data_IF_564194209031
#
_entry.id   IF_564194209031
#
_cell.length_a   1.000
_cell.length_b   1.000
_cell.length_c   1.000
_cell.angle_alpha   90.00
_cell.angle_beta   90.00
_cell.angle_gamma   90.00
#
_symmetry.space_group_name_H-M   'P 1'
#
loop_
_entity.id
_entity.type
_entity.pdbx_description
1 polymer ?
#
# COMPACT_ATOMS: atom_id res chain seq x y z
N UNK A 1 -3.50 12.96 2.48
CA UNK A 1 -3.72 11.21 1.51
C UNK A 1 -4.59 10.73 1.84
N UNK A 2 -6.16 9.88 1.27
CA UNK A 2 -7.10 8.94 1.30
C UNK A 2 -5.84 8.21 1.75
N UNK A 3 -6.37 7.28 3.10
CA UNK A 3 -6.27 5.75 3.36
C UNK A 3 -7.20 4.80 2.99
N UNK A 4 -8.39 5.36 2.30
CA UNK A 4 -9.62 4.74 2.82
C UNK A 4 -9.22 3.92 1.52
N UNK A 5 -8.86 4.14 0.03
CA UNK A 5 -8.98 3.39 -0.69
C UNK A 5 -8.06 2.13 -0.89
N UNK A 6 -6.87 2.20 0.51
CA UNK A 6 -5.92 1.17 0.79
C UNK A 6 -6.43 -0.04 1.29
N UNK A 7 -7.78 0.17 2.25
CA UNK A 7 -8.75 -1.05 2.59
C UNK A 7 -9.59 -1.60 1.33
N UNK A 8 -9.61 -0.90 0.34
CA UNK A 8 -10.68 -2.10 -0.71
C UNK A 8 -9.58 -3.00 -1.29
N UNK A 9 -8.01 -3.02 -0.98
CA UNK A 9 -7.00 -3.76 -1.79
C UNK A 9 -6.53 -4.77 -0.44
N UNK A 10 -6.33 -3.98 0.75
CA UNK A 10 -5.91 -4.63 1.79
C UNK A 10 -7.13 -5.79 2.79
N UNK A 11 -8.13 -5.24 2.81
CA UNK A 11 -9.26 -5.56 3.44
C UNK A 11 -9.99 -6.58 2.62
N UNK A 12 -9.74 -7.04 1.59
CA UNK A 12 -10.49 -7.56 0.47
C UNK A 12 -11.52 -8.97 0.89
N UNK A 13 -11.07 -9.59 2.02
CA UNK A 13 -11.81 -10.70 2.99
C UNK A 13 -12.97 -9.78 3.24
N UNK A 14 -13.59 -8.68 4.17
CA UNK A 14 -14.85 -8.37 4.06
C UNK A 14 -15.21 -7.59 2.63
N UNK A 15 -14.49 -7.31 1.62
CA UNK A 15 -15.52 -7.19 0.99
C UNK A 15 -16.40 -8.65 0.21
N UNK A 16 -15.16 -9.77 -0.01
CA UNK A 16 -16.14 -10.81 -0.12
C UNK A 16 -17.09 -11.82 0.32
N UNK A 17 -16.68 -11.43 2.10
CA UNK A 17 -17.60 -11.84 2.89
C UNK A 17 -19.71 -10.71 2.47
N UNK A 18 -19.01 -10.40 1.53
CA UNK A 18 -20.26 -9.32 1.45
C UNK A 18 -21.08 -9.43 0.24
N UNK A 19 -19.96 -9.66 -0.87
CA UNK A 19 -19.97 -10.07 -2.35
C UNK A 19 -18.79 -11.45 -2.86
N UNK A 20 -19.55 -12.67 -2.10
CA UNK A 20 -18.70 -13.86 -2.58
C UNK A 20 -18.18 -13.61 -4.33
N UNK A 21 -19.58 -13.46 -4.98
CA UNK A 21 -19.25 -13.48 -6.27
C UNK A 21 -17.93 -12.70 -6.78
N UNK A 22 -17.48 -11.51 -6.11
CA UNK A 22 -15.68 -11.42 -6.44
C UNK A 22 -14.72 -11.55 -6.07
N UNK A 23 -14.60 -13.01 -5.44
CA UNK A 23 -13.88 -13.83 -5.09
C UNK A 23 -13.49 -14.80 -6.43
N UNK A 24 -12.50 -15.21 -6.66
CA UNK A 24 -11.71 -16.27 -7.22
C UNK A 24 -12.59 -18.01 -6.89
N UNK A 25 -13.32 -18.25 -5.86
CA UNK A 25 -14.36 -19.47 -5.44
C UNK A 25 -15.35 -18.99 -5.30
N UNK A 26 -15.93 -18.34 -5.63
CA UNK A 26 -17.67 -17.91 -5.30
C UNK A 26 -18.20 -17.74 -3.62
N UNK A 27 -17.13 -17.98 -2.87
CA UNK A 27 -17.90 -18.44 -1.34
C UNK A 27 -17.65 -19.22 -1.19
N UNK A 28 -18.32 -19.61 0.45
CA UNK A 28 -18.69 -18.80 0.95
C UNK A 28 -17.57 -18.32 1.89
N UNK A 29 -17.46 -16.76 2.13
CA UNK A 29 -16.31 -16.06 2.47
C UNK A 29 -17.12 -15.68 4.54
N UNK A 30 -16.09 -15.51 5.36
CA UNK A 30 -16.42 -15.12 6.62
C UNK A 30 -15.49 -13.87 6.51
N UNK A 31 -15.70 -12.85 7.49
CA UNK A 31 -15.38 -11.95 7.82
C UNK A 31 -14.19 -12.45 8.71
N UNK A 32 -12.64 -12.24 8.62
CA UNK A 32 -12.01 -12.88 9.51
C UNK A 32 -11.79 -11.26 10.61
N UNK A 33 -11.94 -11.68 12.21
CA UNK A 33 -11.70 -10.71 13.05
C UNK A 33 -9.80 -10.45 13.49
N UNK A 34 -9.69 -11.76 12.78
CA UNK A 34 -7.59 -11.91 13.22
C UNK A 34 -7.16 -10.88 12.27
N UNK A 35 -5.77 -10.34 12.83
CA UNK A 35 -4.85 -9.89 11.83
C UNK A 35 -4.49 -10.54 10.84
N UNK A 36 -4.03 -10.70 10.17
CA UNK A 36 -2.81 -11.12 9.01
C UNK A 36 -3.15 -11.46 7.14
N UNK A 37 -2.49 -11.91 6.92
CA UNK A 37 -2.96 -11.88 4.99
C UNK A 37 -3.13 -12.97 4.82
N UNK A 38 -4.53 -13.03 4.21
CA UNK A 38 -5.11 -13.90 3.51
C UNK A 38 -4.93 -14.71 2.29
N UNK A 39 -5.67 -15.94 2.15
CA UNK A 39 -5.46 -16.16 0.32
C UNK A 39 -6.47 -15.89 -0.63
N UNK A 40 -7.75 -15.31 0.06
CA UNK A 40 -8.72 -15.06 -0.62
C UNK A 40 -8.44 -13.15 -0.65
N UNK A 41 -8.51 -12.84 -2.08
CA UNK A 41 -8.49 -11.63 -3.18
C UNK A 41 -9.53 -11.58 -3.78
N UNK A 42 -9.49 -10.59 -4.58
CA UNK A 42 -10.66 -10.10 -5.14
C UNK A 42 -10.32 -10.97 -6.36
N UNK A 43 -11.28 -11.66 -7.59
CA UNK A 43 -10.78 -12.55 -8.67
C UNK A 43 -10.80 -11.05 -9.86
N UNK A 44 -9.24 -10.73 -10.20
CA UNK A 44 -9.18 -9.70 -11.22
C UNK A 44 -9.45 -10.33 -12.66
N UNK A 45 -9.89 -11.56 -12.77
CA UNK A 45 -10.74 -12.26 -14.24
C UNK A 45 -11.95 -11.77 -14.08
N UNK A 46 -12.79 -11.74 -13.16
CA UNK A 46 -13.87 -11.14 -12.82
C UNK A 46 -14.18 -9.70 -12.90
N UNK A 47 -15.33 -9.37 -14.18
CA UNK A 47 -14.73 -7.90 -14.90
C UNK A 47 -16.15 -7.22 -13.84
N UNK A 48 -17.05 -8.38 -12.90
CA UNK A 48 -17.78 -6.85 -12.23
C UNK A 48 -17.25 -6.85 -10.87
N UNK A 49 -16.30 -7.60 -10.66
CA UNK A 49 -14.95 -7.49 -9.57
C UNK A 49 -14.22 -5.84 -10.18
N UNK A 50 -13.70 -5.79 -11.24
CA UNK A 50 -13.24 -4.62 -11.68
C UNK A 50 -13.83 -3.27 -11.64
N UNK A 51 -14.87 -3.64 -11.77
CA UNK A 51 -15.81 -2.86 -12.30
C UNK A 51 -16.57 -1.35 -10.84
N UNK A 52 -16.59 -2.86 -9.72
CA UNK A 52 -16.83 -2.37 -8.39
C UNK A 52 -15.74 -1.38 -7.71
N UNK A 53 -14.64 -1.88 -8.21
CA UNK A 53 -13.49 -1.78 -7.90
C UNK A 53 -13.20 -0.01 -8.16
N UNK A 54 -13.53 0.11 -9.55
CA UNK A 54 -14.22 1.53 -10.49
C UNK A 54 -14.80 2.31 -9.72
N UNK A 55 -15.54 1.24 -9.78
CA UNK A 55 -16.70 2.61 -8.68
C UNK A 55 -16.85 3.36 -7.39
N UNK A 56 -16.02 2.53 -6.53
CA UNK A 56 -15.54 2.83 -5.48
C UNK A 56 -14.77 4.07 -5.60
N UNK A 57 -13.36 3.54 -6.67
CA UNK A 57 -12.41 5.08 -7.10
C UNK A 57 -13.10 5.55 -7.14
N UNK A 58 -14.49 6.25 -8.31
CA UNK A 58 -15.17 7.07 -8.59
C UNK A 58 -15.83 7.91 -7.29
N UNK A 59 -16.70 6.89 -6.96
CA UNK A 59 -17.15 7.56 -5.19
C UNK A 59 -15.90 8.33 -4.42
N UNK A 60 -14.98 7.68 -4.12
CA UNK A 60 -13.57 7.93 -3.49
C UNK A 60 -13.16 9.62 -4.32
N UNK A 61 -13.38 9.61 -5.44
CA UNK A 61 -12.69 11.17 -5.96
C UNK A 61 -13.42 12.23 -5.78
N UNK A 62 -14.81 11.72 -5.15
CA UNK A 62 -15.93 12.90 -4.96
C UNK A 62 -16.08 13.48 -3.68
N UNK A 63 -15.80 12.61 -2.76
CA UNK A 63 -15.74 13.07 -1.57
C UNK A 63 -13.61 13.76 -1.14
N UNK A 64 -13.07 12.97 -1.49
CA UNK A 64 -11.37 13.61 -1.20
C UNK A 64 -11.14 14.44 -2.53
N UNK A 65 -10.84 15.33 -2.55
CA UNK A 65 -10.36 16.18 -3.77
C UNK A 65 -8.86 16.02 -4.22
N UNK A 66 -7.99 15.43 -3.36
CA UNK A 66 -6.86 15.16 -3.20
C UNK A 66 -6.00 14.54 -4.57
N UNK A 67 -5.63 15.26 -5.11
CA UNK A 67 -4.63 14.81 -6.61
C UNK A 67 -3.77 13.25 -6.74
N UNK A 68 -3.72 13.00 -5.57
CA UNK A 68 -3.52 11.98 -5.19
C UNK A 68 -4.65 10.87 -4.80
N UNK A 69 -4.73 9.49 -5.16
CA UNK A 69 -5.46 8.74 -4.18
C UNK A 69 -4.64 7.15 -4.10
N UNK A 70 -4.21 6.84 -2.70
CA UNK A 70 -3.86 5.56 -2.31
C UNK A 70 -4.81 4.27 -2.79
N UNK A 71 -4.54 3.62 -3.56
CA UNK A 71 -4.66 2.35 -4.10
C UNK A 71 -4.34 0.56 -3.29
N UNK A 72 -3.12 1.35 -2.37
CA UNK A 72 -2.57 -0.06 -2.08
C UNK A 72 -1.81 -1.02 -2.77
N UNK A 73 -1.57 -2.07 -2.79
CA UNK A 73 -1.31 -2.85 -3.91
C UNK A 73 -0.43 -3.93 -3.01
N UNK A 74 -0.68 -3.77 -1.44
CA UNK A 74 0.87 -4.43 -0.71
C UNK A 74 -0.29 -5.99 -0.55
N UNK A 75 0.32 -6.92 -0.16
CA UNK A 75 0.23 -7.73 1.15
C UNK A 75 -0.70 -8.80 0.13
N UNK A 76 -1.10 -9.17 -1.52
CA UNK A 76 -1.98 -9.54 -2.64
C UNK A 76 -1.52 -10.91 -2.68
N UNK A 77 -1.92 -11.88 -2.25
CA UNK A 77 -1.51 -13.25 -2.42
C UNK A 77 -2.19 -13.44 -3.66
N UNK A 78 -0.94 -14.82 -4.65
CA UNK A 78 -1.26 -14.84 -5.68
C UNK A 78 -1.90 -16.02 -6.15
N UNK A 79 -1.97 -16.89 -4.75
CA UNK A 79 -2.49 -18.73 -4.53
C UNK A 79 -3.39 -18.78 -5.47
N UNK A 80 -4.79 -17.78 -5.45
CA UNK A 80 -6.07 -18.12 -6.28
C UNK A 80 -6.01 -17.74 -7.14
N UNK A 81 -5.51 -17.03 -7.74
CA UNK A 81 -4.82 -15.99 -9.44
C UNK A 81 -4.70 -17.49 -9.76
N UNK A 82 -3.53 -17.74 -9.32
CA UNK A 82 -2.73 -18.91 -9.93
C UNK A 82 -3.82 -20.60 -10.47
N UNK A 83 -4.68 -20.60 -9.59
CA UNK A 83 -5.84 -21.73 -10.16
C UNK A 83 -6.98 -21.11 -10.13
N UNK A 84 -7.47 -19.95 -10.82
CA UNK A 84 -8.88 -19.45 -10.99
C UNK A 84 -9.19 -19.46 -12.59
N UNK A 85 -10.34 -20.07 -12.86
CA UNK A 85 -10.10 -20.05 -14.84
C UNK A 85 -10.24 -18.69 -15.05
N UNK A 86 -11.07 -18.01 -14.35
CA UNK A 86 -11.23 -16.09 -14.69
C UNK A 86 -9.62 -15.78 -14.65
N UNK A 87 -8.79 -15.77 -13.82
CA UNK A 87 -7.95 -15.04 -13.94
C UNK A 87 -7.15 -15.83 -15.02
N UNK A 88 -6.70 -16.61 -14.88
CA UNK A 88 -5.63 -17.59 -16.10
C UNK A 88 -6.53 -17.38 -17.22
N UNK A 89 -7.93 -17.02 -17.50
CA UNK A 89 -8.28 -16.32 -19.16
C UNK A 89 -7.81 -15.14 -19.30
N UNK A 90 -7.96 -14.21 -17.72
CA UNK A 90 -7.65 -12.71 -18.20
C UNK A 90 -6.00 -12.69 -18.98
N UNK A 91 -5.09 -13.47 -17.88
CA UNK A 91 -3.76 -13.39 -18.44
C UNK A 91 -3.27 -13.70 -19.78
N UNK A 92 -4.72 -14.87 -20.05
CA UNK A 92 -4.01 -15.51 -21.27
C UNK A 92 -4.73 -13.95 -22.74
N UNK A 93 -5.76 -13.33 -22.51
CA UNK A 93 -6.15 -12.37 -23.25
C UNK A 93 -5.34 -11.14 -23.15
N UNK A 94 -4.82 -11.19 -22.55
CA UNK A 94 -3.86 -9.53 -21.71
C UNK A 94 -2.04 -9.72 -22.43
N UNK A 95 -1.84 -11.12 -22.23
CA UNK A 95 -0.67 -11.55 -22.81
C UNK A 95 0.44 -11.62 -21.95
N UNK A 96 -0.12 -11.85 -20.74
CA UNK A 96 0.86 -11.29 -19.24
C UNK A 96 1.52 -12.89 -19.49
N UNK A 97 2.63 -12.40 -19.38
CA UNK A 97 3.81 -13.65 -19.60
C UNK A 97 4.90 -13.93 -18.39
N UNK A 98 5.13 -14.71 -17.60
CA UNK A 98 6.38 -14.91 -16.80
C UNK A 98 7.51 -14.39 -17.06
N UNK A 99 8.29 -13.61 -16.75
CA UNK A 99 9.68 -13.31 -17.48
C UNK A 99 10.02 -12.12 -16.49
N UNK A 100 11.87 -11.58 -16.34
CA UNK A 100 12.22 -11.08 -15.91
C UNK A 100 12.22 -11.10 -14.34
N UNK A 101 11.92 -12.44 -13.55
CA UNK A 101 11.92 -12.56 -12.26
C UNK A 101 10.40 -12.88 -11.27
N UNK A 102 9.45 -12.12 -12.63
CA UNK A 102 7.83 -11.80 -11.96
C UNK A 102 7.15 -13.27 -12.54
N UNK A 103 6.08 -13.64 -12.09
CA UNK A 103 5.06 -14.39 -12.44
C UNK A 103 4.01 -13.94 -13.75
N UNK A 104 3.27 -14.50 -14.46
CA UNK A 104 1.99 -14.21 -15.26
C UNK A 104 0.81 -13.54 -14.11
N UNK A 105 1.30 -14.20 -12.83
CA UNK A 105 0.00 -13.47 -11.36
C UNK A 105 0.58 -12.42 -11.02
N UNK A 106 1.74 -12.35 -10.99
CA UNK A 106 2.39 -10.80 -10.43
C UNK A 106 2.01 -9.62 -11.22
N UNK A 107 2.05 -10.16 -13.06
CA UNK A 107 1.68 -8.95 -13.95
C UNK A 107 0.08 -9.26 -14.24
N UNK A 108 -0.62 -10.19 -13.49
CA UNK A 108 -1.94 -9.89 -13.44
C UNK A 108 -2.17 -8.80 -12.14
N UNK A 109 -1.43 -8.79 -11.58
CA UNK A 109 -1.74 -7.12 -10.02
C UNK A 109 -1.20 -5.99 -10.79
N UNK A 110 -0.22 -6.19 -11.68
CA UNK A 110 0.35 -4.98 -12.76
C UNK A 110 -1.44 -4.49 -13.80
N UNK A 111 -1.60 -5.34 -14.14
CA UNK A 111 -2.99 -5.27 -15.69
C UNK A 111 -3.97 -4.56 -13.95
N UNK A 112 -4.25 -5.20 -12.98
CA UNK A 112 -5.00 -4.17 -12.27
C UNK A 112 -5.09 -2.95 -11.49
N UNK A 113 -3.04 -2.73 -11.23
CA UNK A 113 -2.92 -0.97 -10.95
C UNK A 113 -2.89 -0.63 -11.87
N UNK A 114 -2.69 -0.74 -13.50
CA UNK A 114 -3.09 -0.28 -14.41
C UNK A 114 -3.86 0.20 -15.11
N UNK A 115 -5.06 -0.87 -14.81
CA UNK A 115 -6.86 0.03 -14.59
C UNK A 115 -7.10 0.48 -14.07
N UNK A 116 -6.65 0.81 -12.68
CA UNK A 116 -7.01 2.03 -12.19
C UNK A 116 -6.56 3.19 -12.26
N UNK A 117 -5.43 3.18 -12.64
CA UNK A 117 -4.53 3.99 -12.89
C UNK A 117 -5.02 4.73 -14.01
N UNK A 118 -5.57 4.35 -15.35
CA UNK A 118 -6.21 4.74 -16.54
C UNK A 118 -7.87 5.28 -15.98
N UNK A 119 -8.53 4.63 -15.09
CA UNK A 119 -9.79 5.26 -14.70
C UNK A 119 -9.21 6.52 -14.11
N UNK A 120 -8.07 6.92 -13.01
CA UNK A 120 -8.03 7.83 -12.42
C UNK A 120 -7.28 8.83 -13.08
N UNK A 121 -6.50 8.98 -13.93
CA UNK A 121 -5.66 9.72 -14.74
C UNK A 121 -7.17 10.19 -15.48
N UNK A 122 -7.61 9.63 -16.21
CA UNK A 122 -8.80 9.89 -16.66
C UNK A 122 -9.95 10.81 -16.12
N UNK A 123 -9.64 11.23 -15.11
CA UNK A 123 -10.65 11.94 -14.18
C UNK A 123 -9.62 12.94 -13.33
N UNK A 124 -8.07 13.41 -14.10
CA UNK A 124 -6.75 14.56 -13.28
C UNK A 124 -6.47 13.64 -11.86
N UNK A 125 -6.83 12.24 -11.78
CA UNK A 125 -6.03 12.23 -10.08
C UNK A 125 -5.46 10.78 -10.50
N UNK A 126 -3.91 11.10 -9.71
CA UNK A 126 -2.79 10.27 -10.06
C UNK A 126 -2.90 8.49 -9.01
N UNK A 127 -2.27 8.04 -9.21
CA UNK A 127 -2.20 6.90 -7.82
C UNK A 127 -0.85 6.46 -7.23
N UNK A 128 -0.98 6.44 -6.07
CA UNK A 128 -0.18 6.10 -4.91
C UNK A 128 -0.44 4.57 -4.93
N UNK A 129 0.76 4.08 -4.52
CA UNK A 129 0.52 2.15 -4.48
C UNK A 129 1.30 2.12 -3.75
N UNK A 130 1.58 0.85 -2.57
CA UNK A 130 2.94 0.49 -1.89
C UNK A 130 3.72 -0.28 -2.73
N UNK A 131 5.02 -0.62 -2.45
CA UNK A 131 6.31 -0.68 -3.35
C UNK A 131 6.05 -2.07 -3.98
N UNK A 132 5.22 -2.94 -3.66
CA UNK A 132 4.56 -4.13 -4.33
C UNK A 132 4.33 -4.29 -5.62
N UNK A 133 4.05 -3.18 -5.86
CA UNK A 133 3.20 -2.27 -7.41
C UNK A 133 4.46 -2.64 -8.46
N UNK A 134 6.04 -2.74 -7.49
CA UNK A 134 6.95 -3.16 -8.54
C UNK A 134 6.86 -4.75 -8.90
N UNK A 135 6.31 -5.18 -8.28
CA UNK A 135 6.43 -6.58 -9.16
C UNK A 135 5.59 -6.84 -9.78
N UNK A 136 6.06 -6.93 -11.45
CA UNK A 136 5.46 -6.99 -12.60
C UNK A 136 6.16 -5.48 -13.55
N UNK A 137 4.74 -5.16 -14.18
CA UNK A 137 4.98 -4.04 -15.13
C UNK A 137 4.47 -2.98 -14.39
N UNK A 138 5.15 -1.80 -13.64
CA UNK A 138 4.81 -1.04 -12.79
C UNK A 138 3.69 0.14 -13.28
N UNK A 139 2.52 0.34 -13.47
CA UNK A 139 1.66 1.40 -13.91
C UNK A 139 2.77 2.84 -14.07
N UNK A 140 2.72 3.06 -15.73
CA UNK A 140 3.72 4.65 -15.98
C UNK A 140 3.58 5.51 -15.24
N UNK A 141 3.03 5.98 -14.65
CA UNK A 141 2.54 7.32 -13.87
C UNK A 141 1.98 7.32 -12.06
N UNK A 142 2.43 5.95 -12.19
CA UNK A 142 2.41 5.56 -10.37
C UNK A 142 3.35 5.93 -9.46
N UNK A 143 3.22 6.82 -8.20
CA UNK A 143 4.06 7.06 -6.83
C UNK A 143 4.05 5.41 -6.42
N UNK A 144 4.96 5.78 -6.16
CA UNK A 144 5.38 4.60 -5.44
C UNK A 144 5.88 4.57 -3.80
N UNK A 145 4.85 4.46 -2.89
CA UNK A 145 5.14 4.59 -1.18
C UNK A 145 6.10 3.21 -0.79
N UNK A 146 7.23 2.98 -0.28
CA UNK A 146 8.40 2.46 -0.27
C UNK A 146 8.03 1.98 1.30
N UNK A 147 7.46 1.06 1.85
CA UNK A 147 7.22 0.68 3.38
C UNK A 147 8.05 -0.42 3.81
N UNK A 148 8.32 -1.30 2.78
CA UNK A 148 9.39 -2.74 2.98
C UNK A 148 10.50 -2.71 2.92
N UNK A 149 11.29 -1.36 3.63
CA UNK A 149 12.53 -0.74 3.84
C UNK A 149 12.38 0.44 2.90
N UNK A 150 13.44 0.78 2.33
CA UNK A 150 13.99 2.20 1.47
C UNK A 150 14.42 1.57 0.23
N UNK A 151 14.59 0.23 0.00
CA UNK A 151 14.97 -0.30 -1.49
C UNK A 151 14.00 -0.47 -2.51
N UNK A 152 12.77 -0.51 -1.73
CA UNK A 152 11.39 -0.18 -3.39
C UNK A 152 11.41 1.48 -3.84
N UNK A 153 11.53 2.33 -3.14
CA UNK A 153 11.69 3.75 -3.12
C UNK A 153 12.42 3.83 -4.15
N UNK A 154 13.90 3.60 -3.51
CA UNK A 154 15.41 3.88 -4.73
C UNK A 154 15.23 3.12 -5.80
N UNK A 155 14.56 2.19 -5.80
CA UNK A 155 14.14 1.18 -7.31
C UNK A 155 13.01 2.48 -7.95
N UNK A 156 12.40 2.67 -7.47
CA UNK A 156 11.01 3.73 -8.16
C UNK A 156 11.60 4.34 -8.61
N UNK A 157 12.57 5.74 -7.64
CA UNK A 157 13.02 6.54 -7.94
C UNK A 157 14.24 6.38 -9.17
N UNK A 158 14.92 5.37 -9.18
CA UNK A 158 16.12 5.21 -10.48
C UNK A 158 15.32 5.02 -11.86
N UNK A 159 13.79 4.14 -11.43
CA UNK A 159 13.03 4.03 -12.47
C UNK A 159 12.02 5.20 -13.34
N UNK A 160 12.71 6.37 -12.71
CA UNK A 160 11.87 7.84 -12.99
C UNK A 160 10.28 7.94 -12.07
N UNK A 161 9.74 7.64 -11.66
CA UNK A 161 8.75 7.43 -10.53
C UNK A 161 8.95 8.36 -9.31
N UNK A 162 7.74 9.03 -9.25
CA UNK A 162 7.70 9.55 -8.04
C UNK A 162 7.93 9.08 -6.49
N UNK A 163 8.05 9.18 -5.46
CA UNK A 163 8.46 8.18 -4.27
C UNK A 163 8.04 8.52 -2.92
N UNK A 164 6.86 8.43 -2.24
CA UNK A 164 7.04 8.38 -0.62
C UNK A 164 7.64 7.51 -0.04
N UNK A 165 8.66 7.76 0.82
CA UNK A 165 9.62 6.79 1.98
C UNK A 165 8.84 7.21 2.79
N UNK A 166 8.15 5.28 2.86
CA UNK A 166 7.47 5.34 4.46
C UNK A 166 8.28 3.90 5.12
N UNK A 167 9.30 3.46 5.39
CA UNK A 167 9.92 2.30 5.50
C UNK A 167 9.42 1.91 6.83
N UNK A 168 9.07 1.06 6.77
CA UNK A 168 8.57 0.11 8.48
C UNK A 168 9.90 0.53 9.71
N UNK A 169 10.85 0.03 8.87
CA UNK A 169 12.56 0.16 9.90
C UNK A 169 12.37 1.79 10.78
N UNK A 170 11.64 2.62 10.14
CA UNK A 170 12.00 4.33 10.43
C UNK A 170 10.65 5.08 10.64
N UNK A 171 9.36 4.73 9.96
CA UNK A 171 8.41 5.43 9.82
C UNK A 171 7.02 4.12 10.44
N UNK A 172 7.21 3.24 10.78
CA UNK A 172 6.11 3.31 11.56
C UNK A 172 5.95 3.06 12.88
N UNK A 173 5.18 4.09 13.42
CA UNK A 173 5.21 4.70 14.98
C UNK A 173 4.23 3.91 15.63
N UNK A 174 3.54 2.64 15.20
CA UNK A 174 2.90 1.49 16.18
C UNK A 174 3.25 0.54 16.34
N UNK A 175 4.84 1.07 16.00
CA UNK A 175 5.76 -0.12 17.33
C UNK A 175 6.08 0.53 18.32
N UNK A 176 6.63 -0.56 18.78
CA UNK A 176 7.22 -0.38 20.53
C UNK A 176 8.14 0.59 20.25
N UNK A 177 8.37 1.68 20.96
CA UNK A 177 8.94 2.67 21.39
C UNK A 177 10.60 2.53 21.87
N UNK A 178 10.68 1.05 23.07
CA UNK A 178 11.30 0.90 23.64
C UNK A 178 11.73 -0.49 23.45
N UNK A 179 12.91 -1.64 23.67
CA UNK A 179 13.01 -2.92 23.94
C UNK A 179 12.21 -3.17 25.03
N UNK A 180 12.31 -2.40 25.89
CA UNK A 180 12.13 -2.88 27.34
C UNK A 180 10.19 -2.65 27.60
N UNK A 181 9.55 -3.82 26.64
CA UNK A 181 8.05 -2.96 26.68
C UNK A 181 6.72 -3.85 27.66
N UNK A 182 8.07 -3.95 29.01
CA UNK A 182 6.76 -4.44 30.18
C UNK A 182 5.92 -3.25 30.33
N UNK A 183 6.48 -2.03 30.22
CA UNK A 183 5.24 -1.12 31.19
C UNK A 183 4.95 -0.61 29.46
N UNK A 184 4.82 -0.97 28.48
CA UNK A 184 4.48 -0.34 27.49
C UNK A 184 2.93 -0.56 26.99
N UNK A 185 1.96 -0.24 26.73
CA UNK A 185 0.51 -0.29 26.10
C UNK A 185 1.09 -1.50 24.84
N UNK A 186 -0.11 -2.86 24.34
CA UNK A 186 0.37 -3.23 23.60
C UNK A 186 0.62 -3.22 22.24
N UNK A 187 1.49 -3.43 21.26
CA UNK A 187 1.56 -2.85 19.81
C UNK A 187 1.79 -3.92 19.33
N UNK A 188 1.41 -4.05 17.88
CA UNK A 188 1.79 -4.67 17.06
C UNK A 188 2.98 -5.73 16.97
N UNK A 189 3.85 -5.20 17.75
CA UNK A 189 5.36 -5.67 17.75
C UNK A 189 6.53 -4.71 17.15
N UNK A 190 7.67 -5.04 17.00
CA UNK A 190 8.67 -4.24 16.33
C UNK A 190 9.22 -3.60 17.70
N UNK A 191 10.35 -2.70 17.17
CA UNK A 191 10.80 -1.87 18.10
C UNK A 191 11.37 -0.47 16.91
N UNK A 192 10.79 0.60 17.62
CA UNK A 192 11.10 1.76 16.57
C UNK A 192 11.72 3.05 17.66
N UNK A 193 12.24 3.10 18.19
CA UNK A 193 12.86 4.02 19.15
C UNK A 193 13.61 5.68 18.39
N UNK A 194 13.09 6.63 18.84
CA UNK A 194 12.79 7.96 18.49
C UNK A 194 14.50 8.18 17.61
N UNK A 195 15.78 7.80 18.25
CA UNK A 195 16.88 7.61 17.47
C UNK A 195 16.71 7.24 16.34
N UNK A 196 16.12 5.85 16.28
CA UNK A 196 15.94 5.47 14.69
C UNK A 196 15.19 6.01 13.43
N UNK A 197 14.02 6.61 13.96
CA UNK A 197 13.74 7.49 13.01
C UNK A 197 14.16 8.99 12.71
N UNK A 198 15.28 9.37 13.54
CA UNK A 198 15.86 10.41 12.77
C UNK A 198 17.38 9.83 11.87
N UNK A 199 17.64 8.35 11.92
CA UNK A 199 18.29 7.89 10.89
C UNK A 199 18.11 7.92 9.03
N UNK A 200 16.87 8.15 9.28
CA UNK A 200 15.77 8.06 7.85
C UNK A 200 16.92 9.33 6.81
N UNK A 201 17.26 9.21 6.22
CA UNK A 201 17.86 9.76 4.89
C UNK A 201 17.09 9.15 3.91
N UNK A 202 15.91 9.97 3.54
CA UNK A 202 14.69 9.47 2.24
C UNK A 202 15.75 9.37 1.00
N UNK A 203 16.66 9.83 0.62
CA UNK A 203 17.41 10.32 -0.42
C UNK A 203 18.58 9.44 -0.80
N UNK A 204 19.14 8.58 0.38
CA UNK A 204 20.24 8.24 0.76
C UNK A 204 20.31 7.01 -0.53
N UNK A 205 21.35 7.21 -1.01
CA UNK A 205 21.90 6.04 -2.35
C UNK A 205 21.47 6.62 -3.44
N UNK A 206 20.55 7.85 -4.03
CA UNK A 206 20.23 8.37 -5.39
C UNK A 206 21.02 9.10 -5.78
N UNK A 207 21.53 9.81 -6.70
CA UNK A 207 21.88 10.65 -7.42
C UNK A 207 21.09 12.04 -7.14
N UNK A 208 21.85 13.33 -7.38
CA UNK A 208 20.70 14.57 -7.23
C UNK A 208 19.07 14.52 -8.00
N UNK A 209 19.80 14.03 -9.50
CA UNK A 209 18.52 13.63 -10.72
C UNK A 209 17.73 12.88 -9.74
N UNK A 210 17.92 11.66 -9.77
CA UNK A 210 17.32 10.51 -8.86
C UNK A 210 16.18 11.20 -7.92
N UNK A 211 16.75 12.15 -6.81
CA UNK A 211 16.63 12.33 -5.40
C UNK A 211 15.45 13.47 -6.11
N UNK A 212 15.13 14.05 -6.90
CA UNK A 212 14.05 14.92 -7.39
C UNK A 212 13.03 14.20 -7.36
N UNK A 213 12.96 12.75 -7.47
CA UNK A 213 11.55 12.05 -7.28
C UNK A 213 11.03 11.61 -6.19
N UNK A 214 11.60 11.63 -5.14
CA UNK A 214 11.52 11.39 -3.54
C UNK A 214 10.70 12.84 -3.09
N UNK A 215 9.23 12.67 -3.10
CA UNK A 215 8.45 13.83 -2.63
C UNK A 215 8.46 13.83 -1.28
N UNK A 216 9.12 13.29 -0.18
CA UNK A 216 9.11 12.98 0.79
C UNK A 216 9.01 12.08 1.89
N UNK A 217 8.89 11.82 2.83
CA UNK A 217 8.79 10.92 4.04
C UNK A 217 7.16 10.79 4.59
N UNK A 218 6.71 9.62 5.21
CA UNK A 218 5.07 9.70 5.67
C UNK A 218 5.58 8.66 6.52
N UNK A 219 5.06 9.09 8.15
CA UNK A 219 4.86 8.23 8.86
C UNK A 219 3.70 7.38 9.23
N UNK A 220 3.73 6.10 9.02
CA UNK A 220 2.37 5.22 9.58
C UNK A 220 1.90 5.15 10.65
N UNK A 221 0.86 5.09 11.15
CA UNK A 221 0.18 4.77 12.62
C UNK A 221 -0.96 3.55 12.31
N UNK A 222 -0.78 2.45 12.27
CA UNK A 222 -1.85 1.28 12.48
C UNK A 222 -2.13 1.24 13.38
N UNK A 223 -3.90 0.66 13.44
CA UNK A 223 -4.87 1.13 14.64
C UNK A 223 -5.42 -0.06 15.19
N UNK A 224 -4.76 -1.27 14.69
CA UNK A 224 -5.04 -2.34 15.15
C UNK A 224 -4.87 -3.06 16.65
N UNK A 225 -3.54 -2.21 17.12
CA UNK A 225 -3.28 -2.73 17.71
C UNK A 225 -3.94 -1.41 19.06
N UNK A 226 -4.19 -0.36 18.53
CA UNK A 226 -4.34 1.05 19.22
C UNK A 226 -5.67 1.26 19.95
N UNK A 227 -6.27 0.74 21.13
CA UNK A 227 -7.85 0.48 21.01
C UNK A 227 -7.69 1.75 21.60
N UNK A 228 -7.92 3.02 22.08
CA UNK A 228 -8.38 4.24 22.09
C UNK A 228 -7.69 4.88 21.84
N UNK A 229 -8.67 6.11 22.70
CA UNK A 229 -8.05 7.54 21.50
C UNK A 229 -6.39 8.21 22.23
N UNK A 230 -6.67 7.62 23.68
CA UNK A 230 -5.17 8.61 24.76
C UNK A 230 -3.84 7.23 24.00
N UNK A 231 -4.51 6.18 24.25
CA UNK A 231 -2.85 5.32 22.89
C UNK A 231 -2.96 5.57 21.95
N UNK A 232 -3.90 6.35 20.69
CA UNK A 232 -3.24 6.83 19.80
C UNK A 232 -2.36 8.48 20.17
N UNK A 233 -2.58 9.24 21.05
CA UNK A 233 -2.08 10.40 20.95
C UNK A 233 -0.55 9.94 21.96
N UNK A 234 -0.51 8.79 22.72
CA UNK A 234 0.98 8.53 23.31
C UNK A 234 1.54 7.88 22.11
N UNK A 235 1.45 7.44 21.11
CA UNK A 235 2.10 6.11 20.23
C UNK A 235 3.12 7.63 19.22
N UNK A 236 2.66 8.45 18.76
CA UNK A 236 3.47 9.87 18.47
C UNK A 236 4.22 10.81 19.28
N UNK A 237 3.60 10.91 20.77
CA UNK A 237 4.40 11.94 21.16
C UNK A 237 5.79 12.15 21.37
N UNK A 238 6.19 10.70 21.07
CA UNK A 238 7.82 11.02 21.20
C UNK A 238 8.56 11.60 20.24
N UNK A 239 7.42 11.32 18.89
CA UNK A 239 7.88 12.08 17.28
C UNK A 239 6.89 13.02 16.76
N UNK A 240 6.51 13.76 17.84
CA UNK A 240 6.21 15.15 17.42
C UNK A 240 6.72 15.95 17.96
N UNK A 241 7.60 15.82 19.17
CA UNK A 241 8.57 16.89 20.03
C UNK A 241 9.67 16.80 18.49
N UNK A 242 9.90 16.13 17.70
CA UNK A 242 11.32 16.20 17.10
C UNK A 242 11.17 16.77 15.70
N UNK A 243 9.62 16.86 15.19
CA UNK A 243 9.69 17.71 14.43
C UNK A 243 9.53 19.45 14.62
N UNK A 244 9.35 19.96 15.66
CA UNK A 244 9.09 21.05 16.28
C UNK A 244 10.51 22.30 15.87
N UNK A 245 11.61 21.72 15.56
CA UNK A 245 12.44 22.65 15.44
C UNK A 245 12.93 23.37 13.90
N UNK A 246 12.45 22.55 13.07
CA UNK A 246 11.80 22.90 11.20
C UNK A 246 10.99 24.55 11.44
N UNK A 247 10.57 24.72 12.14
CA UNK A 247 9.95 26.43 12.11
C UNK A 247 10.77 27.57 11.70
N UNK A 248 11.86 27.64 11.33
CA UNK A 248 12.86 28.63 11.32
C UNK A 248 12.98 28.61 10.19
N UNK A 249 12.50 28.02 8.99
CA UNK A 249 12.35 28.14 7.66
C UNK A 249 11.39 28.74 7.05
N UNK A 250 11.07 29.97 7.04
CA UNK A 250 10.57 30.90 6.52
C UNK A 250 11.16 31.74 5.48
#
# INVERSE_FOLDING_TARGET
YSSAASDVYKRQLSVLASYPEFGCTGGPYEVCPDWGVFPDVLCIGNEQAMQFVEDILGELIEIFPSRYIHIGGDEAPRVRWKNCPKCQKRIAEEGLRAGGGFTAEDRLQSYCMQRAERFLNARGRSIIGWDEILNGDVAPNATVMSWQGSAGGIKAAQMGHDVIMAPNTHCYFDFYQTADTKDEPLAIGGCLPVSKVYELEPTAGLTEEQAKHVLGAQANLWTEYIATTEHVEYMPVSYTHLTLPTNSLV
#
